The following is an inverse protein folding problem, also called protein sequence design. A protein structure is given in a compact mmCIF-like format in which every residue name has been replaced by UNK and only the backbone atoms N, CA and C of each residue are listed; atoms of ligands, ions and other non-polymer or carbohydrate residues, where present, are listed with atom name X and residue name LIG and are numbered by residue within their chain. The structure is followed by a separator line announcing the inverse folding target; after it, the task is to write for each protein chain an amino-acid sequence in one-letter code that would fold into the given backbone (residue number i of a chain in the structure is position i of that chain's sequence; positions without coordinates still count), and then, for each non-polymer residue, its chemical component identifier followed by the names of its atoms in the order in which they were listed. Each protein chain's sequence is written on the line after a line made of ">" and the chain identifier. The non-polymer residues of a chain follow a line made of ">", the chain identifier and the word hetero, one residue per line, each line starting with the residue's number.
data_IF_142738376753
#
_entry.id   IF_142738376753
#
_cell.length_a   1.000
_cell.length_b   1.000
_cell.length_c   1.000
_cell.angle_alpha   90.00
_cell.angle_beta   90.00
_cell.angle_gamma   90.00
#
_symmetry.space_group_name_H-M   'P 1'
#
loop_
_entity.id
_entity.type
_entity.pdbx_description
1 polymer ?
#
# COMPACT_ATOMS: atom_id res chain seq x y z
N UNK A 1 14.72 -8.91 10.38
CA UNK A 1 15.47 -8.00 10.28
C UNK A 1 14.92 -7.43 8.83
N UNK A 2 15.14 -6.29 9.03
CA UNK A 2 14.58 -5.00 8.17
C UNK A 2 16.24 -4.88 6.98
N UNK A 3 16.31 -5.40 5.60
CA UNK A 3 17.84 -5.29 5.23
C UNK A 3 17.52 -3.81 5.01
N UNK A 4 19.10 -3.64 4.73
CA UNK A 4 19.13 -2.11 4.31
C UNK A 4 18.80 -1.67 2.96
N UNK A 5 18.07 -1.08 2.69
CA UNK A 5 17.44 -0.44 1.52
C UNK A 5 18.61 -0.33 0.78
N UNK A 6 19.38 -0.19 -0.69
CA UNK A 6 20.12 0.69 -1.48
C UNK A 6 19.21 1.94 -1.67
N UNK A 7 17.96 2.13 -1.62
CA UNK A 7 17.78 3.52 -1.71
C UNK A 7 17.81 4.06 -0.35
N UNK A 8 17.94 5.55 -0.45
CA UNK A 8 18.04 6.32 0.52
C UNK A 8 16.82 6.66 1.36
N UNK A 9 16.92 5.68 2.49
CA UNK A 9 15.46 5.83 3.10
C UNK A 9 16.06 6.41 4.34
N UNK A 10 15.94 7.89 4.99
CA UNK A 10 16.13 8.39 5.64
C UNK A 10 15.45 8.14 7.11
N UNK A 11 14.48 7.78 7.27
CA UNK A 11 13.91 7.39 8.79
C UNK A 11 12.71 6.25 8.43
N UNK A 12 12.19 5.81 9.35
CA UNK A 12 11.32 4.71 9.14
C UNK A 12 10.37 5.21 10.61
N UNK A 13 9.27 5.75 10.64
CA UNK A 13 8.11 5.31 11.31
C UNK A 13 7.00 4.61 11.47
N UNK A 14 6.33 4.06 12.63
CA UNK A 14 5.40 3.27 12.19
C UNK A 14 4.10 3.91 13.46
N UNK A 15 3.47 4.35 12.99
CA UNK A 15 2.43 4.52 13.62
C UNK A 15 1.09 3.70 13.95
N UNK A 16 0.97 3.64 15.62
CA UNK A 16 -0.29 2.84 16.28
C UNK A 16 -0.92 3.40 17.21
N UNK A 17 -1.98 3.18 17.74
CA UNK A 17 -2.43 2.94 18.71
C UNK A 17 -2.03 2.37 20.35
N UNK A 18 -1.43 1.59 19.76
CA UNK A 18 -0.92 -0.14 20.57
C UNK A 18 0.72 0.26 21.03
N UNK A 19 0.81 0.76 22.40
CA UNK A 19 2.42 1.01 22.88
C UNK A 19 3.14 -0.11 22.69
N UNK A 20 2.59 -2.03 22.83
CA UNK A 20 3.38 -2.70 22.38
C UNK A 20 4.18 -2.67 21.36
N UNK A 21 2.97 -2.50 20.15
CA UNK A 21 3.77 -2.18 18.96
C UNK A 21 4.44 -1.21 18.95
N UNK A 22 4.27 -0.06 19.50
CA UNK A 22 5.30 1.52 19.50
C UNK A 22 7.12 0.68 20.06
N UNK A 23 6.75 -0.04 21.19
CA UNK A 23 7.97 -0.44 21.68
C UNK A 23 9.08 -1.45 20.83
N UNK A 24 8.11 -2.43 20.32
CA UNK A 24 8.45 -3.18 19.50
C UNK A 24 9.22 -2.71 18.41
N UNK A 25 8.72 -1.66 17.69
CA UNK A 25 9.06 -1.02 16.57
C UNK A 25 10.62 -0.47 16.81
N UNK A 26 10.26 0.70 17.73
CA UNK A 26 11.86 1.14 18.63
C UNK A 26 12.63 0.52 19.00
N UNK A 27 12.59 -0.41 19.38
CA UNK A 27 13.85 -1.91 19.20
C UNK A 27 14.35 -2.30 18.13
N UNK A 28 13.97 -1.97 17.08
CA UNK A 28 14.07 -2.19 15.40
C UNK A 28 14.32 -0.63 15.22
N UNK A 29 14.50 -0.26 15.88
CA UNK A 29 15.24 1.37 15.25
C UNK A 29 14.13 2.14 14.49
N UNK A 30 13.32 2.09 14.20
CA UNK A 30 12.31 2.98 14.02
C UNK A 30 11.44 3.78 15.04
N UNK A 31 11.23 4.96 14.22
CA UNK A 31 10.54 5.93 15.13
C UNK A 31 8.85 5.80 15.50
N UNK A 32 8.48 5.65 16.70
CA UNK A 32 7.18 5.50 16.85
C UNK A 32 6.21 6.66 17.13
N UNK A 33 5.03 6.69 16.30
CA UNK A 33 4.08 7.80 16.27
C UNK A 33 2.58 7.44 17.10
N UNK A 34 2.15 7.51 18.02
CA UNK A 34 0.96 7.25 18.37
C UNK A 34 0.19 8.07 17.87
N UNK A 35 -0.89 7.12 17.85
CA UNK A 35 -1.83 7.02 16.74
C UNK A 35 -3.43 7.84 17.76
N UNK A 36 -4.22 8.65 17.64
CA UNK A 36 -5.20 8.67 18.06
C UNK A 36 -6.44 7.91 18.26
N UNK A 37 -7.09 8.16 19.29
CA UNK A 37 -7.62 6.95 19.29
C UNK A 37 -9.01 7.10 18.21
N UNK A 38 -9.44 8.00 17.87
CA UNK A 38 -10.68 8.19 16.73
C UNK A 38 -10.22 8.15 15.90
N UNK A 39 -8.65 8.00 15.18
CA UNK A 39 -8.20 7.42 13.94
C UNK A 39 -7.64 5.95 13.93
N UNK A 40 -8.05 5.21 15.00
CA UNK A 40 -7.63 3.59 14.98
C UNK A 40 -9.31 3.01 15.27
N UNK A 41 -10.23 3.05 14.91
CA UNK A 41 -11.69 2.60 15.20
C UNK A 41 -11.04 2.14 13.60
N UNK A 42 -12.19 0.56 13.32
CA UNK A 42 -12.57 0.08 12.49
C UNK A 42 -13.23 0.89 11.15
N UNK A 43 -13.78 2.12 11.25
CA UNK A 43 -14.30 3.15 10.62
C UNK A 43 -12.91 3.64 9.87
N UNK A 44 -11.89 4.15 10.18
CA UNK A 44 -11.05 4.68 9.93
C UNK A 44 -10.28 4.28 8.85
N UNK A 45 -10.44 5.60 7.91
CA UNK A 45 -9.63 5.15 6.29
C UNK A 45 -7.96 5.12 6.80
N UNK A 46 -6.91 4.15 5.84
CA UNK A 46 -5.72 4.26 6.25
C UNK A 46 -5.04 5.92 6.00
N UNK A 47 -5.84 7.07 4.83
CA UNK A 47 -5.18 8.14 4.55
C UNK A 47 -5.19 9.02 5.75
N UNK A 48 -6.52 8.77 6.50
CA UNK A 48 -6.70 9.62 7.96
C UNK A 48 -5.70 9.61 8.59
N UNK A 49 -4.95 8.37 8.72
CA UNK A 49 -3.57 7.82 10.11
C UNK A 49 -2.69 8.21 9.51
N UNK A 50 -2.21 8.35 7.44
CA UNK A 50 -1.35 8.46 7.04
C UNK A 50 -1.32 10.01 7.08
N UNK A 51 -2.28 11.10 7.28
CA UNK A 51 -2.33 12.51 7.17
C UNK A 51 -1.79 12.98 8.09
N UNK A 52 -2.62 12.11 9.52
CA UNK A 52 -1.70 13.08 10.83
C UNK A 52 -0.59 12.55 11.37
N UNK A 53 0.00 11.19 10.35
CA UNK A 53 1.39 10.68 10.70
C UNK A 53 2.23 11.70 9.77
N UNK A 54 2.27 11.92 9.02
CA UNK A 54 2.84 12.87 8.05
C UNK A 54 3.12 14.37 8.96
N UNK A 55 1.50 14.77 9.33
CA UNK A 55 1.73 16.23 10.46
C UNK A 55 2.17 16.15 11.44
N UNK A 56 2.86 15.17 12.05
CA UNK A 56 3.72 15.08 12.88
C UNK A 56 4.78 14.87 12.91
N UNK A 57 5.50 14.34 11.64
CA UNK A 57 6.59 13.69 11.00
C UNK A 57 7.33 15.48 10.76
N UNK A 58 6.14 16.70 10.23
CA UNK A 58 6.61 17.15 9.55
C UNK A 58 7.18 17.37 7.66
N UNK A 59 7.93 18.36 7.24
CA UNK A 59 7.82 18.77 5.89
C UNK A 59 9.51 18.71 5.45
N UNK A 60 10.15 18.30 6.52
CA UNK A 60 11.50 17.66 5.72
C UNK A 60 11.81 16.66 4.95
N UNK A 61 10.69 15.94 4.34
CA UNK A 61 10.99 14.74 3.30
C UNK A 61 10.61 14.64 2.26
N UNK A 62 10.97 14.95 1.28
CA UNK A 62 10.28 14.66 -0.10
C UNK A 62 9.73 13.60 -0.83
N UNK A 63 9.59 12.80 0.02
CA UNK A 63 9.15 11.53 -0.75
C UNK A 63 8.48 10.65 0.73
N UNK A 64 7.16 10.16 0.88
CA UNK A 64 7.08 9.26 1.57
C UNK A 64 6.38 8.00 1.31
N UNK A 65 6.86 6.97 1.85
CA UNK A 65 6.60 5.63 1.39
C UNK A 65 5.62 5.23 2.12
N UNK A 66 4.61 4.49 2.41
CA UNK A 66 4.17 3.60 2.83
C UNK A 66 3.92 2.50 2.34
N UNK A 67 4.11 1.76 3.88
CA UNK A 67 3.95 0.21 3.68
C UNK A 67 3.08 -0.68 4.69
N UNK A 68 2.09 -0.97 3.88
CA UNK A 68 0.91 -1.99 4.80
C UNK A 68 1.50 -2.67 5.52
N UNK A 69 1.20 -2.73 6.70
CA UNK A 69 1.61 -4.51 7.50
C UNK A 69 1.16 -5.56 7.45
N UNK A 70 0.08 -5.44 6.88
CA UNK A 70 -0.78 -6.44 6.47
C UNK A 70 -0.33 -7.24 5.29
N UNK A 71 0.70 -6.31 4.87
CA UNK A 71 1.46 -7.15 3.34
C UNK A 71 3.32 -7.48 3.70
N UNK A 72 3.27 -8.36 4.72
CA UNK A 72 4.52 -8.71 5.60
C UNK A 72 5.51 -9.22 4.48
N UNK A 73 5.25 -9.47 2.83
CA UNK A 73 6.02 -10.47 2.57
C UNK A 73 6.93 -10.11 1.26
N UNK A 74 6.99 -8.34 1.33
CA UNK A 74 7.74 -7.64 0.39
C UNK A 74 9.27 -7.45 0.81
N UNK A 75 9.96 -7.92 -0.07
CA UNK A 75 11.50 -7.64 0.07
C UNK A 75 12.37 -6.42 -0.12
N UNK A 76 13.49 -6.09 0.26
CA UNK A 76 14.01 -4.86 -0.14
C UNK A 76 14.19 -4.53 -1.85
N UNK A 77 14.18 -5.73 -2.10
CA UNK A 77 14.33 -5.08 -3.61
C UNK A 77 12.98 -4.72 -4.38
N UNK A 78 11.95 -5.18 -3.88
CA UNK A 78 10.84 -4.86 -3.86
C UNK A 78 10.74 -3.20 -3.81
N UNK A 79 10.67 -2.38 -2.36
CA UNK A 79 10.81 -0.97 -1.99
C UNK A 79 12.08 -0.63 -2.62
N UNK A 80 13.07 -0.86 -3.27
CA UNK A 80 14.31 -0.38 -3.76
C UNK A 80 13.43 -0.16 -5.45
N UNK A 81 13.39 -1.12 -6.26
CA UNK A 81 12.39 -1.41 -7.31
C UNK A 81 11.57 0.13 -7.75
N UNK A 82 10.48 0.17 -6.80
CA UNK A 82 9.10 1.07 -6.49
C UNK A 82 10.23 2.63 -6.52
N UNK A 83 11.01 2.87 -5.78
CA UNK A 83 11.49 3.88 -5.24
C UNK A 83 12.50 4.74 -6.59
N UNK A 84 12.94 3.61 -7.81
CA UNK A 84 13.62 4.04 -8.56
C UNK A 84 12.76 4.17 -9.89
N UNK A 85 11.52 3.02 -9.72
CA UNK A 85 10.87 3.64 -10.90
C UNK A 85 10.05 5.14 -10.79
N UNK A 86 9.71 5.45 -9.35
CA UNK A 86 9.42 6.59 -8.89
C UNK A 86 10.33 7.66 -9.19
N UNK A 87 11.42 7.78 -9.09
CA UNK A 87 12.53 8.89 -9.18
C UNK A 87 12.63 8.98 -10.90
N UNK A 88 12.86 7.86 -11.36
CA UNK A 88 13.52 7.89 -12.66
C UNK A 88 12.32 8.33 -13.81
N UNK A 89 11.30 8.19 -13.29
CA UNK A 89 10.10 8.72 -14.24
C UNK A 89 9.55 10.26 -13.93
N UNK A 90 10.27 10.56 -12.71
CA UNK A 90 9.33 11.52 -12.57
C UNK A 90 7.88 11.55 -11.72
N UNK A 91 6.92 10.38 -11.18
CA UNK A 91 5.93 10.29 -10.64
C UNK A 91 5.14 10.79 -9.97
N UNK A 92 3.93 11.18 -10.07
CA UNK A 92 3.27 11.64 -8.85
C UNK A 92 2.86 11.25 -7.90
N UNK A 93 2.70 10.16 -8.05
CA UNK A 93 2.57 8.48 -7.73
C UNK A 93 2.77 6.79 -7.79
N UNK A 94 2.98 6.50 -7.05
CA UNK A 94 3.06 4.79 -7.48
C UNK A 94 2.10 3.84 -6.76
N UNK A 95 1.94 2.87 -7.06
CA UNK A 95 1.32 1.74 -5.82
C UNK A 95 1.86 0.52 -6.63
N UNK A 96 2.17 -0.72 -6.09
CA UNK A 96 2.56 -1.85 -6.22
C UNK A 96 1.55 -2.75 -6.12
N UNK A 97 1.31 -3.78 -7.43
CA UNK A 97 -0.04 -4.27 -7.86
C UNK A 97 0.89 -5.91 -8.69
N UNK A 98 -0.79 -6.63 -8.44
CA UNK A 98 0.09 -8.20 -8.90
C UNK A 98 -1.10 -8.29 -10.20
N UNK A 99 -0.59 -9.49 -11.15
CA UNK A 99 -1.67 -9.63 -12.20
C UNK A 99 -2.92 -10.30 -11.98
N UNK A 100 -4.59 -10.18 -12.56
CA UNK A 100 -5.60 -10.13 -11.30
C UNK A 100 -5.87 -11.65 -12.48
N UNK A 101 -6.15 -12.85 -11.93
CA UNK A 101 -6.44 -14.16 -11.85
C UNK A 101 -7.44 -14.43 -12.46
N UNK A 102 -8.29 -14.05 -12.07
CA UNK A 102 -9.36 -14.27 -11.56
C UNK A 102 -10.35 -12.80 -12.83
N UNK A 103 -10.39 -13.17 -13.98
CA UNK A 103 -11.23 -12.23 -15.20
C UNK A 103 -12.46 -12.30 -15.38
N UNK A 104 -13.13 -13.34 -14.50
CA UNK A 104 -14.63 -13.11 -15.13
C UNK A 104 -15.35 -12.61 -13.45
N UNK A 105 -14.85 -11.41 -12.97
CA UNK A 105 -16.10 -11.08 -12.30
C UNK A 105 -17.39 -10.75 -12.22
N UNK A 106 -18.37 -10.68 -11.35
CA UNK A 106 -19.46 -9.95 -10.88
C UNK A 106 -19.52 -9.66 -10.42
N UNK A 107 -20.61 -8.73 -10.17
CA UNK A 107 -21.10 -7.56 -8.85
C UNK A 107 -22.64 -8.10 -8.92
N UNK A 108 -22.96 -8.34 -7.65
CA UNK A 108 -24.54 -8.40 -7.43
C UNK A 108 -25.05 -7.43 -6.59
N UNK A 109 -26.01 -6.43 -7.60
CA UNK A 109 -25.99 -5.13 -7.04
C UNK A 109 -27.75 -5.05 -7.41
N UNK A 110 -28.36 -4.91 -6.47
CA UNK A 110 -30.06 -4.74 -6.47
C UNK A 110 -30.49 -5.66 -7.02
N UNK A 111 -30.22 -7.03 -6.39
CA UNK A 111 -30.90 -7.98 -6.52
C UNK A 111 -30.62 -8.95 -8.21
N UNK A 112 -29.66 -8.15 -9.23
CA UNK A 112 -29.07 -8.73 -10.06
C UNK A 112 -27.86 -8.71 -9.90
N UNK A 113 -27.11 -9.41 -11.25
CA UNK A 113 -25.46 -9.88 -11.06
C UNK A 113 -25.11 -8.67 -12.51
N UNK A 114 -24.14 -8.40 -12.23
CA UNK A 114 -23.27 -7.77 -13.73
C UNK A 114 -21.94 -7.83 -13.62
N UNK A 115 -21.58 -8.15 -15.02
CA UNK A 115 -20.32 -8.44 -15.24
C UNK A 115 -19.40 -6.87 -14.98
N UNK A 116 -18.63 -6.71 -14.06
CA UNK A 116 -17.61 -5.51 -14.30
C UNK A 116 -16.46 -5.67 -15.05
N UNK A 117 -15.45 -6.84 -15.13
CA UNK A 117 -14.25 -6.61 -16.31
C UNK A 117 -14.84 -7.64 -17.43
N UNK A 118 -15.69 -7.76 -18.52
CA UNK A 118 -15.75 -8.19 -19.28
C UNK A 118 -17.60 -8.10 -19.63
N UNK A 119 -17.22 -8.07 -21.14
CA UNK A 119 -18.98 -8.29 -21.63
C UNK A 119 -19.31 -9.97 -21.75
N UNK A 120 -20.16 -10.35 -20.76
CA UNK A 120 -20.59 -11.65 -20.54
C UNK A 120 -21.61 -12.54 -21.99
N UNK A 121 -21.96 -11.09 -23.05
CA UNK A 121 -22.51 -11.64 -24.03
C UNK A 121 -21.62 -11.84 -25.45
N UNK A 122 -20.64 -11.29 -24.75
CA UNK A 122 -19.55 -11.85 -26.25
C UNK A 122 -17.84 -11.86 -24.93
N UNK A 123 -18.00 -13.24 -24.64
CA UNK A 123 -17.24 -13.73 -23.88
C UNK A 123 -16.07 -14.10 -24.52
N UNK A 124 -14.55 -13.83 -24.02
CA UNK A 124 -13.93 -14.20 -25.23
C UNK A 124 -12.68 -15.25 -24.03
N UNK A 125 -12.07 -16.17 -24.61
CA UNK A 125 -11.14 -17.01 -24.54
C UNK A 125 -10.09 -16.41 -23.50
N UNK A 126 -9.61 -17.42 -22.12
CA UNK A 126 -9.08 -16.45 -21.48
C UNK A 126 -7.62 -15.57 -22.08
N UNK A 127 -6.79 -16.31 -23.25
CA UNK A 127 -5.70 -15.69 -23.62
C UNK A 127 -6.12 -14.76 -24.31
N UNK A 128 -7.32 -14.12 -25.06
CA UNK A 128 -7.89 -13.03 -25.56
C UNK A 128 -8.24 -11.77 -24.50
N UNK A 129 -8.06 -12.09 -23.70
CA UNK A 129 -8.10 -10.91 -22.59
C UNK A 129 -6.79 -9.79 -22.10
N UNK A 130 -7.16 -8.73 -21.84
CA UNK A 130 -5.77 -8.16 -21.48
C UNK A 130 -5.44 -8.12 -20.02
N UNK A 131 -4.10 -8.27 -19.60
CA UNK A 131 -4.39 -8.64 -18.34
C UNK A 131 -4.83 -6.92 -17.71
N UNK A 132 -5.16 -7.43 -16.65
CA UNK A 132 -5.94 -6.55 -15.40
C UNK A 132 -4.92 -6.30 -14.25
N UNK A 133 -4.98 -5.34 -13.35
CA UNK A 133 -3.87 -5.34 -12.44
C UNK A 133 -4.71 -5.05 -11.16
N UNK A 134 -4.64 -5.68 -10.10
CA UNK A 134 -5.33 -5.69 -8.91
C UNK A 134 -4.29 -4.80 -7.84
N UNK A 135 -4.42 -3.93 -7.01
CA UNK A 135 -3.68 -3.43 -6.18
C UNK A 135 -3.66 -4.22 -4.86
N UNK A 136 -2.14 -4.74 -4.20
CA UNK A 136 -1.69 -5.60 -3.65
C UNK A 136 -1.87 -4.83 -2.10
N UNK A 137 -2.13 -3.86 -2.03
CA UNK A 137 -1.77 -3.14 -0.43
C UNK A 137 -0.28 -2.93 0.34
N UNK A 138 0.86 -3.58 -1.40
CA UNK A 138 1.76 -4.01 -0.22
C UNK A 138 2.85 -2.22 -0.42
N UNK A 139 3.39 -1.46 -1.76
CA UNK A 139 3.51 -0.61 -0.91
C UNK A 139 2.64 0.73 -2.24
N UNK A 140 2.96 1.93 -1.25
CA UNK A 140 2.79 3.68 -2.28
C UNK A 140 3.81 4.11 -1.84
N UNK A 141 3.70 5.22 -2.66
CA UNK A 141 4.46 6.48 -2.89
C UNK A 141 3.67 7.28 -3.18
#
# INVERSE_FOLDING_TARGET
>A
MFGRTNAVIDKIFVTSDCNEILDISKSYGAFPILRPEELSTDFCSSESALIDAISQIGSDYDIFVFLQATSPLRTTEDIDSCIEEFLSKSLDSLFSSCVLEDFLIWDFNDGELQSINYDYKKRKRRQDHKPQYVENGSIYI
#
